data_IF_212203610599
#
_entry.id   IF_212203610599
#
_cell.length_a   1.000
_cell.length_b   1.000
_cell.length_c   1.000
_cell.angle_alpha   90.00
_cell.angle_beta   90.00
_cell.angle_gamma   90.00
#
_symmetry.space_group_name_H-M   'P 1'
#
loop_
_entity.id
_entity.type
_entity.pdbx_description
1 polymer ?
#
# COMPACT_ATOMS: atom_id res chain seq x y z
N UNK A 1 -10.59 -1.64 -5.27
CA UNK A 1 -10.08 -0.69 -4.36
C UNK A 1 -8.64 -1.15 -4.23
N UNK A 2 -7.70 -0.70 -3.85
CA UNK A 2 -6.19 -0.52 -3.78
C UNK A 2 -5.96 -0.87 -2.20
N UNK A 3 -5.29 -1.49 -1.69
CA UNK A 3 -4.57 -2.19 -0.70
C UNK A 3 -3.12 -2.22 -0.07
N UNK A 4 -2.88 -1.16 0.72
CA UNK A 4 -1.30 -0.63 0.78
C UNK A 4 -1.27 -2.75 1.76
N UNK A 5 -0.04 -3.31 1.26
CA UNK A 5 0.44 -4.39 2.41
C UNK A 5 1.82 -3.98 2.69
N UNK A 6 1.96 -4.77 4.04
CA UNK A 6 3.34 -4.97 4.11
C UNK A 6 4.22 -6.65 4.33
N UNK A 7 5.59 -6.39 3.86
CA UNK A 7 5.99 -7.92 3.56
C UNK A 7 7.23 -7.96 4.93
N UNK A 8 6.97 -8.66 5.93
CA UNK A 8 8.31 -8.54 6.79
C UNK A 8 8.71 -10.00 6.61
N UNK A 9 9.78 -9.25 6.07
CA UNK A 9 11.04 -10.48 5.19
C UNK A 9 12.19 -10.57 7.16
N UNK A 10 12.53 -11.69 7.24
CA UNK A 10 13.61 -12.30 8.11
C UNK A 10 14.66 -11.56 8.52
N UNK A 11 14.85 -10.82 7.27
CA UNK A 11 16.00 -9.69 7.45
C UNK A 11 15.45 -8.64 8.26
N UNK A 12 14.76 -7.97 8.82
CA UNK A 12 14.25 -7.17 9.54
C UNK A 12 13.67 -5.87 8.51
N UNK A 13 13.57 -5.99 6.98
CA UNK A 13 13.50 -5.13 5.73
C UNK A 13 12.21 -5.50 5.90
N UNK A 14 11.57 -4.47 6.35
CA UNK A 14 9.80 -4.18 6.33
C UNK A 14 9.49 -3.37 4.77
N UNK A 15 9.06 -4.47 4.12
CA UNK A 15 8.93 -3.98 2.78
C UNK A 15 7.23 -3.57 2.28
N UNK A 16 6.80 -2.17 2.29
CA UNK A 16 5.48 -1.72 2.11
C UNK A 16 5.03 -1.62 0.63
N UNK A 17 4.28 -1.87 0.05
CA UNK A 17 3.57 -2.39 -1.52
C UNK A 17 2.02 -1.95 -1.35
N UNK A 18 1.76 -1.74 -2.67
CA UNK A 18 0.29 -1.58 -3.24
C UNK A 18 -0.12 -2.35 -4.33
N UNK A 19 -1.07 -3.12 -3.74
CA UNK A 19 -1.63 -3.82 -4.63
C UNK A 19 -3.20 -3.63 -4.60
N UNK A 20 -3.76 -3.75 -5.84
CA UNK A 20 -5.38 -4.12 -6.11
C UNK A 20 -5.90 -5.10 -5.10
N UNK A 21 -6.83 -4.68 -4.93
CA UNK A 21 -7.95 -5.75 -3.60
C UNK A 21 -8.29 -7.18 -4.39
N UNK A 22 -8.32 -7.19 -5.80
CA UNK A 22 -8.48 -8.69 -6.41
C UNK A 22 -6.97 -9.42 -6.21
N UNK A 23 -6.11 -9.12 -6.13
CA UNK A 23 -4.69 -9.46 -5.45
C UNK A 23 -4.63 -10.38 -3.61
N UNK A 24 -5.36 -9.77 -2.85
CA UNK A 24 -5.57 -10.27 -1.84
C UNK A 24 -6.30 -11.64 -2.01
N UNK A 25 -5.62 -12.54 -0.92
CA UNK A 25 -5.98 -13.60 -0.83
C UNK A 25 -6.79 -14.04 1.04
N UNK A 26 -7.83 -13.40 1.54
CA UNK A 26 -8.61 -13.02 2.73
C UNK A 26 -7.53 -12.10 3.14
N UNK A 27 -7.08 -12.36 4.69
CA UNK A 27 -6.58 -11.29 5.05
C UNK A 27 -4.81 -11.15 5.67
N UNK A 28 -4.31 -12.63 4.87
CA UNK A 28 -2.83 -12.68 5.08
C UNK A 28 -2.10 -12.98 4.12
N UNK A 29 -2.76 -13.36 2.96
CA UNK A 29 -2.08 -13.11 1.63
C UNK A 29 -2.51 -12.77 0.58
N UNK A 30 -1.37 -12.78 -0.40
CA UNK A 30 -1.55 -11.90 -1.79
C UNK A 30 -1.05 -12.63 -2.71
N UNK A 31 -1.60 -12.60 -3.86
CA UNK A 31 -0.68 -12.84 -5.05
C UNK A 31 0.37 -12.16 -5.70
N UNK A 32 1.32 -12.25 -5.95
CA UNK A 32 2.73 -11.55 -5.94
C UNK A 32 2.90 -11.89 -7.64
N UNK A 33 2.95 -10.64 -8.85
CA UNK A 33 3.19 -11.39 -10.06
C UNK A 33 5.03 -11.98 -10.19
N UNK A 34 5.38 -13.03 -10.90
CA UNK A 34 6.89 -13.17 -11.30
C UNK A 34 8.02 -12.70 -11.99
N UNK A 35 7.31 -11.24 -11.97
CA UNK A 35 7.77 -9.83 -13.21
C UNK A 35 9.24 -9.54 -12.00
N UNK A 36 10.32 -9.77 -13.06
CA UNK A 36 11.87 -9.27 -12.62
C UNK A 36 11.57 -7.48 -12.74
N UNK A 37 10.43 -7.34 -13.38
CA UNK A 37 10.59 -5.66 -13.83
C UNK A 37 9.45 -4.74 -13.56
N UNK A 38 10.15 -3.90 -12.39
CA UNK A 38 9.33 -2.82 -11.63
C UNK A 38 7.89 -2.16 -12.66
N UNK A 39 8.61 -1.92 -13.50
CA UNK A 39 7.80 -1.07 -14.46
C UNK A 39 6.00 -2.03 -14.86
N UNK A 40 6.37 -3.74 -15.07
CA UNK A 40 5.61 -4.10 -15.69
C UNK A 40 4.52 -4.58 -13.88
N UNK A 41 5.31 -4.77 -12.97
CA UNK A 41 4.58 -4.86 -11.30
C UNK A 41 3.64 -3.55 -11.51
N UNK A 42 4.33 -2.52 -11.70
CA UNK A 42 3.66 -1.07 -11.69
C UNK A 42 2.26 -0.95 -12.56
N UNK A 43 2.59 -1.32 -13.41
CA UNK A 43 2.09 -1.32 -14.60
C UNK A 43 0.24 -2.32 -14.60
N UNK A 44 0.31 -3.57 -13.76
CA UNK A 44 0.05 -4.60 -13.63
C UNK A 44 -1.25 -4.00 -12.05
N UNK A 45 -0.66 -3.28 -11.24
CA UNK A 45 -0.82 -2.84 -9.84
C UNK A 45 -2.54 -1.82 -10.82
N UNK A 46 -1.66 -0.97 -11.56
CA UNK A 46 -2.58 0.37 -12.50
C UNK A 46 -3.30 -0.54 -13.12
N UNK A 47 -3.20 -1.23 -14.12
CA UNK A 47 -4.10 -1.62 -14.08
C UNK A 47 -5.47 -2.72 -13.10
N UNK A 48 -5.29 -2.70 -12.29
CA UNK A 48 -5.85 -4.07 -11.77
C UNK A 48 -5.97 -5.09 -12.18
N UNK A 49 -5.01 -5.54 -13.28
CA UNK A 49 -4.90 -7.05 -13.76
C UNK A 49 -5.24 -7.83 -12.64
N UNK A 50 -6.02 -8.91 -13.01
CA UNK A 50 -6.56 -10.00 -12.16
C UNK A 50 -5.24 -10.75 -11.70
N UNK A 51 -5.19 -11.69 -11.06
CA UNK A 51 -4.22 -12.97 -10.77
C UNK A 51 -4.20 -13.72 -11.31
N UNK A 52 -2.89 -14.02 -12.39
CA UNK A 52 -2.88 -15.33 -13.01
C UNK A 52 -2.16 -16.49 -11.98
N UNK A 53 -2.73 -17.85 -13.11
CA UNK A 53 -2.34 -18.40 -12.41
C UNK A 53 -0.62 -19.33 -11.70
N UNK A 54 0.41 -18.76 -13.05
CA UNK A 54 1.46 -18.31 -12.39
C UNK A 54 1.79 -17.05 -11.44
N UNK A 55 1.23 -16.72 -10.85
CA UNK A 55 1.53 -15.61 -9.29
C UNK A 55 1.23 -16.71 -8.34
N UNK A 56 2.96 -16.26 -7.93
CA UNK A 56 3.18 -16.72 -6.54
C UNK A 56 2.77 -16.05 -5.20
N UNK A 57 2.06 -16.79 -4.21
CA UNK A 57 1.78 -16.67 -3.07
C UNK A 57 2.17 -15.83 -1.90
N UNK A 58 2.41 -14.45 -1.73
CA UNK A 58 3.13 -14.18 -0.39
C UNK A 58 2.28 -13.71 1.16
N UNK A 59 3.02 -14.21 2.15
CA UNK A 59 2.53 -13.91 3.27
C UNK A 59 2.64 -12.55 3.49
N UNK A 60 1.25 -11.45 3.71
CA UNK A 60 1.93 -10.33 4.01
C UNK A 60 0.50 -9.71 4.95
N UNK A 61 0.82 -8.59 5.23
CA UNK A 61 -0.26 -7.78 6.62
C UNK A 61 -0.76 -6.80 5.84
N UNK A 62 -2.09 -6.73 5.63
CA UNK A 62 -2.97 -5.53 5.18
C UNK A 62 -2.87 -4.55 6.50
N UNK A 63 -1.77 -3.03 5.70
CA UNK A 63 -2.29 -2.05 7.11
C UNK A 63 -3.22 -1.44 6.67
N UNK A 64 -3.78 -0.87 5.56
CA UNK A 64 -4.76 -0.64 5.25
C UNK A 64 -5.75 -0.17 3.95
N UNK A 65 -7.01 -0.30 3.89
CA UNK A 65 -7.76 -0.44 2.24
C UNK A 65 -8.23 0.88 1.66
N UNK A 66 -8.14 1.13 0.79
CA UNK A 66 -8.41 2.80 -0.05
C UNK A 66 -8.71 2.68 -1.27
N UNK A 67 -9.75 3.27 -1.41
CA UNK A 67 -10.90 3.53 -2.63
C UNK A 67 -9.53 4.08 -3.85
N UNK A 68 -9.33 5.18 -3.33
CA UNK A 68 -7.85 6.22 -4.54
C UNK A 68 -6.40 5.38 -4.13
N UNK A 69 -6.29 5.18 -5.68
CA UNK A 69 -4.85 4.63 -5.67
C UNK A 69 -3.93 6.24 -4.96
N UNK A 70 -4.19 7.41 -5.34
CA UNK A 70 -3.30 8.47 -4.71
C UNK A 70 -3.22 8.60 -3.50
N UNK A 71 -4.36 7.89 -2.51
CA UNK A 71 -4.37 8.06 -1.41
C UNK A 71 -3.64 7.19 -1.12
N UNK A 72 -3.50 5.87 -1.77
CA UNK A 72 -2.57 4.37 -1.15
C UNK A 72 -1.26 4.85 -1.07
N UNK A 73 -0.98 5.81 -2.18
CA UNK A 73 0.29 6.21 -2.72
C UNK A 73 1.06 7.12 -1.18
N UNK A 74 0.09 7.86 -0.88
CA UNK A 74 0.55 8.95 0.28
C UNK A 74 0.93 8.10 1.42
N UNK A 75 0.00 7.08 1.82
CA UNK A 75 0.34 5.94 2.60
C UNK A 75 1.40 5.12 2.64
N UNK A 76 1.67 4.89 1.68
CA UNK A 76 2.79 3.62 1.42
C UNK A 76 3.98 5.00 1.56
N UNK A 77 3.98 6.00 1.10
CA UNK A 77 5.33 7.04 1.24
C UNK A 77 5.33 7.55 3.30
N UNK A 78 4.39 7.51 3.17
CA UNK A 78 4.03 7.74 4.96
C UNK A 78 4.74 6.47 5.44
N UNK A 79 4.14 5.23 4.96
CA UNK A 79 4.62 3.93 5.86
C UNK A 79 6.27 3.45 5.84
N UNK A 80 6.79 4.21 4.65
CA UNK A 80 8.56 4.14 4.25
C UNK A 80 8.99 5.02 5.69
N UNK A 81 8.13 6.14 5.48
CA UNK A 81 8.92 7.19 6.47
C UNK A 81 8.77 7.22 7.85
N UNK A 82 7.83 6.24 8.41
CA UNK A 82 7.43 6.05 9.61
C UNK A 82 8.32 4.78 9.86
N UNK A 83 8.99 4.05 9.50
CA UNK A 83 10.04 3.32 10.17
C UNK A 83 11.10 3.97 10.58
N UNK A 84 11.45 5.19 9.91
CA UNK A 84 12.41 5.32 10.67
C UNK A 84 11.84 6.78 12.28
N UNK A 85 10.85 7.55 11.76
CA UNK A 85 10.47 8.18 13.01
C UNK A 85 8.89 7.96 13.06
N UNK A 86 8.45 7.69 14.69
CA UNK A 86 7.15 8.04 14.62
C UNK A 86 6.94 9.42 14.36
N UNK A 87 5.93 9.91 13.30
CA UNK A 87 5.53 11.24 13.66
C UNK A 87 3.93 10.90 12.91
N UNK A 88 3.52 10.93 14.15
CA UNK A 88 1.83 11.40 14.09
C UNK A 88 1.28 12.33 13.02
N UNK A 89 0.78 12.32 12.19
CA UNK A 89 -0.33 12.93 11.48
C UNK A 89 -1.38 12.13 10.81
N UNK A 90 -2.63 11.63 11.66
CA UNK A 90 -3.83 11.83 10.82
C UNK A 90 -4.40 13.11 10.53
N UNK A 91 -3.78 13.62 9.64
CA UNK A 91 -4.69 14.56 8.67
C UNK A 91 -5.98 13.78 8.00
N UNK A 92 -7.20 13.99 8.68
CA UNK A 92 -8.53 13.54 7.82
C UNK A 92 -9.23 15.09 8.26
N UNK A 93 -9.21 15.38 7.07
CA UNK A 93 -9.79 16.90 6.63
C UNK A 93 -10.76 17.43 7.75
N UNK A 94 -10.50 18.83 7.68
CA UNK A 94 -11.36 19.83 8.43
C UNK A 94 -10.39 21.36 7.77
N UNK A 95 -11.04 21.62 6.98
CA UNK A 95 -10.17 23.37 6.47
C UNK A 95 -10.99 24.70 7.95
N UNK A 96 -10.44 23.95 8.58
CA UNK A 96 -10.12 25.04 9.94
C UNK A 96 -9.96 26.74 9.54
N UNK A 97 -10.91 26.76 9.00
CA UNK A 97 -11.05 29.02 8.93
C UNK A 97 -10.16 29.20 10.05
N UNK A 98 -8.85 30.26 9.31
CA UNK A 98 -8.22 31.18 9.95
C UNK A 98 -9.60 32.25 10.27
N UNK A 99 -9.93 32.48 11.45
CA UNK A 99 -10.61 33.71 11.51
C UNK A 99 -9.63 34.03 12.86
N UNK A 100 -8.97 35.07 12.40
CA UNK A 100 -8.40 36.20 13.49
C UNK A 100 -9.41 37.29 13.63
N UNK A 101 -9.32 37.42 14.70
CA UNK A 101 -10.71 38.49 15.14
C UNK A 101 -9.63 39.22 16.30
N UNK A 102 -9.27 40.80 15.81
CA UNK A 102 -8.54 41.35 16.81
C UNK A 102 -9.25 41.79 18.17
#
# INVERSE_FOLDING_TARGET
>A
MIVTLDNKNENGKECTAMVPEGWCVGENQCYWPPYTSSFRIDKAVSCMEPPKQDWDTYKIRILKKTSSFQKGRRYLKQSEETSDLQTDTDEYCSPQRKRHRK
#
